data_IF_894406555687
#
_entry.id   IF_894406555687
#
_cell.length_a   1.000
_cell.length_b   1.000
_cell.length_c   1.000
_cell.angle_alpha   90.00
_cell.angle_beta   90.00
_cell.angle_gamma   90.00
#
_symmetry.space_group_name_H-M   'P 1'
#
loop_
_entity.id
_entity.type
_entity.pdbx_description
1 polymer ?
#
# COMPACT_ATOMS: atom_id res chain seq x y z
N UNK A 1 -12.88 -22.46 -11.65
CA UNK A 1 -12.35 -20.93 -11.26
C UNK A 1 -10.90 -21.40 -10.07
N UNK A 2 -10.07 -20.80 -10.15
CA UNK A 2 -8.65 -21.26 -9.11
C UNK A 2 -9.45 -20.54 -7.89
N UNK A 3 -9.48 -20.71 -6.98
CA UNK A 3 -9.64 -19.84 -5.47
C UNK A 3 -8.12 -19.01 -5.29
N UNK A 4 -7.20 -19.84 -5.31
CA UNK A 4 -5.75 -18.94 -5.26
C UNK A 4 -5.88 -18.18 -5.95
N UNK A 5 -5.94 -17.99 -7.49
CA UNK A 5 -5.51 -16.55 -8.45
C UNK A 5 -6.74 -15.58 -7.81
N UNK A 6 -7.74 -16.38 -7.04
CA UNK A 6 -8.64 -15.26 -7.22
C UNK A 6 -8.78 -14.41 -5.78
N UNK A 7 -8.29 -15.01 -4.59
CA UNK A 7 -7.37 -14.51 -3.48
C UNK A 7 -6.12 -13.83 -3.77
N UNK A 8 -5.11 -14.01 -5.11
CA UNK A 8 -4.51 -12.89 -5.18
C UNK A 8 -4.48 -11.92 -5.68
N UNK A 9 -5.53 -11.82 -6.83
CA UNK A 9 -6.07 -10.84 -7.45
C UNK A 9 -6.75 -9.78 -6.78
N UNK A 10 -7.58 -10.32 -5.50
CA UNK A 10 -8.38 -9.63 -4.74
C UNK A 10 -7.14 -9.09 -4.05
N UNK A 11 -6.21 -9.53 -3.21
CA UNK A 11 -5.39 -9.16 -2.24
C UNK A 11 -5.08 -7.90 -2.89
N UNK A 12 -4.46 -7.87 -4.19
CA UNK A 12 -3.48 -6.86 -4.88
C UNK A 12 -4.48 -6.00 -5.24
N UNK A 13 -5.63 -5.65 -5.77
CA UNK A 13 -6.18 -5.10 -6.23
C UNK A 13 -6.92 -4.03 -4.63
N UNK A 14 -7.45 -4.84 -3.81
CA UNK A 14 -7.36 -3.97 -2.55
C UNK A 14 -6.34 -3.47 -1.52
N UNK A 15 -5.47 -3.74 -1.82
CA UNK A 15 -4.07 -3.15 -1.33
C UNK A 15 -3.55 -1.90 -2.20
N UNK A 16 -3.95 -2.05 -3.42
CA UNK A 16 -4.29 -0.31 -4.07
C UNK A 16 -5.64 0.46 -3.61
N UNK A 17 -6.97 -0.13 -3.78
CA UNK A 17 -7.83 0.86 -3.39
C UNK A 17 -8.22 0.93 -1.95
N UNK A 18 -7.72 0.43 -0.80
CA UNK A 18 -7.34 0.64 0.68
C UNK A 18 -6.53 1.74 1.10
N UNK A 19 -5.27 2.37 0.09
CA UNK A 19 -4.23 3.09 0.00
C UNK A 19 -4.44 4.49 -0.77
N UNK A 20 -5.31 4.23 -1.69
CA UNK A 20 -6.02 5.35 -2.20
C UNK A 20 -6.99 5.84 -1.35
N UNK A 21 -8.03 5.51 -0.75
CA UNK A 21 -8.79 5.58 0.48
C UNK A 21 -8.53 6.62 0.98
N UNK A 22 -6.87 6.49 1.48
CA UNK A 22 -5.88 7.04 2.87
C UNK A 22 -5.44 8.56 1.84
N UNK A 23 -5.07 8.18 1.00
CA UNK A 23 -4.62 9.30 0.08
C UNK A 23 -5.07 9.92 -0.33
N UNK A 24 -6.79 9.68 -0.28
CA UNK A 24 -8.14 10.90 -1.11
C UNK A 24 -8.28 11.93 -0.21
N UNK A 25 -7.66 13.03 -0.32
CA UNK A 25 -7.81 14.18 0.29
C UNK A 25 -7.20 15.05 -0.17
N UNK A 26 -6.90 16.45 1.24
CA UNK A 26 -6.45 17.37 1.04
C UNK A 26 -5.00 16.70 1.82
N UNK A 27 -4.20 17.07 0.91
CA UNK A 27 -2.58 16.36 1.45
C UNK A 27 -2.40 17.16 3.02
N UNK A 28 -2.43 18.41 3.66
CA UNK A 28 -1.99 18.87 4.79
C UNK A 28 -3.43 19.12 5.64
N UNK A 29 -4.41 18.34 5.35
CA UNK A 29 -5.27 18.12 6.65
C UNK A 29 -5.49 17.00 6.94
N UNK A 30 -5.46 17.08 8.29
CA UNK A 30 -5.63 15.68 8.99
C UNK A 30 -6.82 15.01 9.39
N UNK A 31 -7.65 15.79 9.29
CA UNK A 31 -9.38 15.46 9.52
C UNK A 31 -9.69 14.71 8.38
N UNK A 32 -8.48 14.48 7.21
CA UNK A 32 -8.97 13.88 5.82
C UNK A 32 -8.64 12.47 5.99
N UNK A 33 -7.73 12.11 6.53
CA UNK A 33 -6.73 11.17 7.14
C UNK A 33 -6.64 10.31 8.01
N UNK A 34 -7.38 9.25 8.27
CA UNK A 34 -7.61 8.34 9.69
C UNK A 34 -6.42 7.61 9.75
N UNK A 35 -5.82 6.83 10.62
CA UNK A 35 -4.78 6.23 11.41
C UNK A 35 -5.56 4.56 11.20
N UNK A 36 -6.83 4.79 10.90
CA UNK A 36 -7.60 3.53 10.97
C UNK A 36 -7.54 2.79 9.24
N UNK A 37 -7.56 4.11 8.49
CA UNK A 37 -6.99 3.72 7.07
C UNK A 37 -5.44 3.17 6.73
N UNK A 38 -4.83 4.35 7.47
CA UNK A 38 -3.28 3.85 7.35
C UNK A 38 -2.80 2.23 7.66
N UNK A 39 -3.50 2.20 9.07
CA UNK A 39 -3.68 0.84 9.47
C UNK A 39 -3.82 -0.43 8.70
N UNK A 40 -5.10 -0.01 7.87
CA UNK A 40 -5.56 -1.20 7.04
C UNK A 40 -4.97 -1.16 5.73
N UNK A 41 -4.29 0.20 5.46
CA UNK A 41 -3.58 0.06 4.02
C UNK A 41 -2.40 -0.84 4.37
N UNK A 42 -1.59 -0.92 5.82
CA UNK A 42 -0.72 -1.64 5.97
C UNK A 42 -0.79 -3.18 5.90
N UNK A 43 -1.91 -3.62 6.75
CA UNK A 43 -2.15 -5.11 7.11
C UNK A 43 -2.75 -5.38 5.86
N UNK A 44 -3.21 -4.95 4.96
CA UNK A 44 -3.73 -5.68 3.05
C UNK A 44 -2.21 -5.74 2.51
N UNK A 45 -1.70 -4.33 2.29
CA UNK A 45 -0.08 -4.30 1.38
C UNK A 45 0.52 -5.78 2.04
N UNK A 46 0.54 -5.94 3.47
CA UNK A 46 1.34 -6.88 4.40
C UNK A 46 0.68 -8.59 3.79
N UNK A 47 -0.78 -8.67 3.69
CA UNK A 47 -1.14 -9.79 3.19
C UNK A 47 -1.15 -10.05 1.81
N UNK A 48 -0.92 -8.87 0.63
CA UNK A 48 -0.67 -9.02 -0.73
C UNK A 48 0.70 -9.04 -1.02
N UNK A 49 1.72 -9.31 0.12
CA UNK A 49 2.99 -9.25 0.04
C UNK A 49 2.83 -10.41 0.43
N UNK A 50 2.23 -11.13 1.61
CA UNK A 50 2.46 -12.86 2.06
C UNK A 50 2.01 -13.46 0.78
N UNK A 51 1.26 -13.31 0.21
CA UNK A 51 0.75 -14.17 -1.35
C UNK A 51 1.70 -14.69 -2.55
N UNK A 52 2.55 -13.13 -2.60
CA UNK A 52 3.58 -13.48 -3.13
C UNK A 52 4.72 -14.12 -2.84
N UNK A 53 5.09 -14.47 -2.38
CA UNK A 53 5.98 -15.40 -1.11
C UNK A 53 5.72 -16.32 -1.41
N UNK A 54 6.72 -16.78 -2.45
CA UNK A 54 6.53 -18.79 -3.00
C UNK A 54 6.46 -18.68 -4.44
N UNK A 55 6.47 -17.66 -5.04
CA UNK A 55 6.82 -17.74 -6.90
C UNK A 55 7.67 -17.25 -7.44
N UNK A 56 8.16 -18.07 -7.39
CA UNK A 56 10.06 -18.02 -8.60
C UNK A 56 10.23 -17.31 -9.82
N UNK A 57 9.02 -17.55 -10.49
CA UNK A 57 9.23 -16.43 -11.64
C UNK A 57 9.33 -15.28 -11.59
N UNK A 58 10.25 -14.36 -12.82
CA UNK A 58 10.49 -12.74 -12.81
C UNK A 58 8.95 -12.40 -12.18
N UNK A 59 8.38 -12.61 -12.93
CA UNK A 59 7.02 -11.38 -12.23
C UNK A 59 6.16 -11.40 -11.00
N UNK A 60 6.65 -13.37 -10.30
CA UNK A 60 6.60 -13.10 -8.81
C UNK A 60 7.70 -11.99 -7.89
N UNK A 61 8.99 -12.05 -8.62
CA UNK A 61 10.17 -11.38 -8.09
C UNK A 61 9.92 -9.77 -8.03
N UNK A 62 9.11 -9.49 -9.12
CA UNK A 62 8.68 -7.83 -9.85
C UNK A 62 7.32 -7.36 -8.57
N UNK A 63 6.57 -8.78 -8.61
CA UNK A 63 5.57 -8.01 -8.01
C UNK A 63 5.75 -8.11 -6.15
N UNK A 64 6.38 -8.82 -5.78
CA UNK A 64 7.05 -8.65 -4.55
C UNK A 64 7.65 -7.83 -4.31
N UNK A 65 8.99 -7.00 -5.57
CA UNK A 65 9.81 -5.83 -5.55
C UNK A 65 8.96 -4.71 -5.09
N UNK A 66 7.66 -4.27 -5.70
CA UNK A 66 6.44 -3.27 -5.40
C UNK A 66 6.16 -3.76 -4.18
N UNK A 67 5.74 -4.73 -3.93
CA UNK A 67 4.91 -5.18 -2.41
C UNK A 67 6.12 -4.85 -1.10
N UNK A 68 7.11 -4.78 -1.62
CA UNK A 68 8.50 -4.12 -0.27
C UNK A 68 8.57 -2.87 -0.41
N UNK A 69 8.53 -2.18 -1.48
CA UNK A 69 8.64 -1.12 -1.43
C UNK A 69 6.73 -0.25 -0.94
N UNK A 70 6.07 -0.67 -0.89
CA UNK A 70 4.66 -0.26 -0.67
C UNK A 70 4.87 -0.32 0.68
N UNK A 71 5.42 -1.34 1.54
CA UNK A 71 5.34 -1.72 2.89
C UNK A 71 5.87 -0.78 3.41
N UNK A 72 7.49 -0.70 3.11
CA UNK A 72 8.56 0.33 3.99
C UNK A 72 7.94 1.42 4.12
N UNK A 73 7.15 2.47 2.76
CA UNK A 73 6.87 3.15 2.77
C UNK A 73 5.71 3.74 3.78
N UNK A 74 4.55 2.89 3.53
CA UNK A 74 3.93 2.45 5.05
C UNK A 74 4.23 2.46 6.51
N UNK A 75 5.09 1.60 6.32
CA UNK A 75 5.74 1.28 7.39
C UNK A 75 6.61 2.70 8.45
N UNK A 76 6.76 3.69 7.15
CA UNK A 76 7.90 4.56 7.48
C UNK A 76 6.52 5.92 7.66
N UNK A 77 5.49 5.98 7.29
CA UNK A 77 4.27 6.99 7.47
C UNK A 77 3.82 6.63 8.85
N UNK A 78 3.63 5.03 8.84
CA UNK A 78 3.18 4.84 10.83
C UNK A 78 3.80 5.42 11.35
N UNK A 79 5.38 4.78 11.62
CA UNK A 79 6.20 5.49 12.22
C UNK A 79 6.67 7.24 12.14
N UNK A 80 6.15 7.96 11.90
CA UNK A 80 6.15 9.28 11.41
C UNK A 80 4.66 9.79 12.31
N UNK A 81 3.80 8.88 11.86
CA UNK A 81 2.68 9.09 13.03
C UNK A 81 3.10 8.79 14.05
N UNK A 82 3.15 7.91 14.56
CA UNK A 82 3.20 7.21 16.15
C UNK A 82 4.32 8.28 17.07
N UNK A 83 5.56 8.67 16.01
CA UNK A 83 6.51 9.55 17.09
C UNK A 83 5.41 10.91 17.30
N UNK A 84 4.70 11.05 16.84
CA UNK A 84 4.11 12.75 16.57
C UNK A 84 3.10 12.91 17.39
N UNK A 85 2.24 11.45 17.66
CA UNK A 85 1.30 11.42 18.51
C UNK A 85 1.48 11.00 19.85
N UNK A 86 2.21 10.07 19.95
CA UNK A 86 3.05 9.21 21.15
C UNK A 86 4.08 9.79 22.16
N UNK A 87 4.70 10.72 21.14
CA UNK A 87 6.44 10.78 21.55
C UNK A 87 6.77 12.33 21.75
N UNK A 88 6.56 13.11 20.76
CA UNK A 88 6.75 14.63 20.72
C UNK A 88 4.73 14.76 21.61
N UNK A 89 4.14 14.32 21.54
CA UNK A 89 2.93 15.13 22.34
C UNK A 89 2.65 16.51 21.11
N UNK A 90 3.07 16.75 19.81
CA UNK A 90 2.87 18.30 19.31
C UNK A 90 2.18 18.37 18.77
N UNK A 91 0.49 17.78 18.46
CA UNK A 91 -0.34 17.47 18.06
C UNK A 91 -0.09 17.28 16.40
N UNK A 92 -1.15 16.78 15.74
CA UNK A 92 -1.05 16.58 14.49
C UNK A 92 -0.94 17.98 13.24
N UNK A 93 0.22 18.70 12.57
CA UNK A 93 0.49 20.04 12.40
C UNK A 93 0.28 19.13 10.74
N UNK A 94 -0.02 20.24 10.10
CA UNK A 94 -0.38 19.96 8.56
C UNK A 94 0.76 19.57 7.66
N UNK A 95 1.76 20.10 8.22
CA UNK A 95 3.51 19.59 7.62
C UNK A 95 3.54 18.21 7.88
N UNK A 96 3.61 17.84 9.04
CA UNK A 96 3.56 16.13 9.06
C UNK A 96 2.57 15.57 8.04
N UNK A 97 1.35 15.66 8.35
CA UNK A 97 0.24 15.10 7.80
C UNK A 97 0.47 15.09 6.34
N UNK A 98 1.42 16.01 5.59
CA UNK A 98 1.71 16.23 4.23
C UNK A 98 2.55 15.09 4.04
N UNK A 99 3.57 15.07 4.97
CA UNK A 99 5.23 14.26 4.77
C UNK A 99 4.39 12.93 5.04
N UNK A 100 3.10 12.29 6.19
CA UNK A 100 2.57 11.11 6.17
C UNK A 100 1.80 11.02 4.67
N UNK A 101 0.93 11.76 4.40
CA UNK A 101 -0.08 11.92 3.16
C UNK A 101 1.35 11.55 1.57
N UNK A 102 2.48 11.98 1.45
CA UNK A 102 3.38 12.02 0.84
C UNK A 102 4.22 10.33 0.99
N UNK A 103 4.69 10.08 1.93
CA UNK A 103 4.90 8.66 2.10
C UNK A 103 4.47 7.38 1.69
N UNK A 104 2.90 7.73 1.54
CA UNK A 104 1.97 6.83 1.57
C UNK A 104 1.38 6.89 -0.03
N UNK A 105 1.76 8.05 -0.58
CA UNK A 105 1.40 7.89 -1.88
C UNK A 105 2.54 7.36 -3.18
N UNK A 106 3.75 7.33 -1.97
CA UNK A 106 4.74 6.74 -3.34
C UNK A 106 4.55 5.10 -3.08
N UNK A 107 3.92 4.67 -1.96
CA UNK A 107 3.22 3.22 -1.63
C UNK A 107 2.03 2.94 -2.93
N UNK A 108 1.53 4.32 -3.07
CA UNK A 108 0.24 3.79 -3.82
C UNK A 108 0.59 3.93 -5.28
N UNK A 109 1.53 4.77 -5.89
CA UNK A 109 2.44 4.03 -7.02
C UNK A 109 3.06 3.00 -7.29
N UNK A 110 3.60 2.19 -6.00
CA UNK A 110 3.98 1.37 -5.85
C UNK A 110 2.89 -0.16 -6.14
N UNK A 111 1.48 0.34 -5.57
CA UNK A 111 0.60 -0.65 -5.76
C UNK A 111 -0.23 -0.32 -7.53
N UNK A 112 0.21 0.56 -7.99
CA UNK A 112 -0.35 1.03 -8.97
C UNK A 112 0.48 -0.08 -10.07
N UNK A 113 1.69 -0.07 -9.77
CA UNK A 113 2.60 -0.94 -10.52
C UNK A 113 2.54 -2.40 -10.40
N UNK A 114 1.74 -3.27 -8.85
CA UNK A 114 1.68 -3.67 -8.97
C UNK A 114 0.53 -4.51 -9.64
N UNK A 115 -0.73 -3.97 -10.05
CA UNK A 115 -1.82 -4.01 -10.59
C UNK A 115 -1.42 -3.95 -11.94
N UNK A 116 -0.74 -3.01 -12.50
CA UNK A 116 -0.24 -3.24 -13.66
C UNK A 116 0.27 -4.40 -14.31
N UNK A 117 1.43 -5.16 -13.32
CA UNK A 117 1.91 -6.11 -13.69
C UNK A 117 0.83 -7.59 -13.53
N UNK A 118 0.32 -7.48 -12.52
CA UNK A 118 -0.71 -8.62 -12.96
C UNK A 118 -1.70 -8.44 -14.23
N UNK A 119 -2.64 -7.37 -14.56
CA UNK A 119 -2.94 -7.07 -15.41
C UNK A 119 -2.46 -7.77 -16.94
N UNK A 120 -1.03 -7.34 -17.02
CA UNK A 120 -0.30 -7.74 -18.23
C UNK A 120 0.17 -9.21 -17.82
N UNK A 121 -0.26 -9.91 -17.17
CA UNK A 121 0.46 -11.07 -17.15
C UNK A 121 -0.82 -11.86 -17.36
N UNK A 122 -2.10 -11.43 -16.94
CA UNK A 122 -3.46 -12.08 -17.10
C UNK A 122 -4.09 -11.68 -18.55
N UNK A 123 -3.32 -10.62 -19.08
CA UNK A 123 -3.44 -10.81 -20.79
C UNK A 123 -2.77 -11.39 -21.36
N UNK A 124 -1.51 -11.71 -21.16
CA UNK A 124 -0.02 -12.57 -21.70
C UNK A 124 -0.87 -14.13 -21.71
N UNK A 125 -1.09 -14.57 -20.90
CA UNK A 125 -2.06 -16.43 -20.37
C UNK A 125 -2.97 -15.85 -21.25
N UNK A 126 -3.68 -15.17 -22.15
CA UNK A 126 -4.75 -15.46 -22.86
C UNK A 126 -4.18 -15.63 -24.48
N UNK A 127 -2.95 -15.73 -24.55
CA UNK A 127 -2.10 -15.87 -25.95
C UNK A 127 -1.76 -17.17 -25.76
#
# INVERSE_FOLDING_TARGET
MNLEKVIFGFFIVLALTVNVGFVMGDIDNPLHHSVYELSAAILVNFFAMGLKLGDRSHIGAMLLATSLVANLQLIAAAVVWTVIVHVLDSGMTSEVMASIVSLTSGALVANIVSVVVLVMDTVNARR
#
